data_IF_300124818800
#
_entry.id   IF_300124818800
#
_cell.length_a   1.000
_cell.length_b   1.000
_cell.length_c   1.000
_cell.angle_alpha   90.00
_cell.angle_beta   90.00
_cell.angle_gamma   90.00
#
_symmetry.space_group_name_H-M   'P 1'
#
loop_
_entity.id
_entity.type
_entity.pdbx_description
1 polymer ?
#
# COMPACT_ATOMS: atom_id res chain seq x y z
N UNK A 1 -6.83 27.11 -28.06
CA UNK A 1 -5.85 26.55 -27.22
C UNK A 1 -5.57 26.46 -25.77
N UNK A 2 -4.44 27.68 -25.82
CA UNK A 2 -4.15 27.97 -24.72
C UNK A 2 -5.37 28.11 -23.41
N UNK A 3 -6.26 28.91 -23.51
CA UNK A 3 -7.17 29.20 -22.66
C UNK A 3 -8.23 27.78 -22.37
N UNK A 4 -8.26 26.76 -23.12
CA UNK A 4 -9.12 25.37 -22.57
C UNK A 4 -7.91 25.31 -21.77
N UNK A 5 -6.63 24.66 -22.20
CA UNK A 5 -5.88 24.02 -21.42
C UNK A 5 -5.85 24.49 -20.02
N UNK A 6 -5.23 25.75 -19.61
CA UNK A 6 -5.15 26.80 -18.61
C UNK A 6 -6.73 26.61 -17.32
N UNK A 7 -7.99 26.49 -18.14
CA UNK A 7 -8.92 26.23 -17.69
C UNK A 7 -9.14 24.82 -17.35
N UNK A 8 -8.77 23.67 -17.94
CA UNK A 8 -8.54 22.59 -17.03
C UNK A 8 -7.94 22.66 -16.31
N UNK A 9 -6.43 22.90 -16.23
CA UNK A 9 -5.64 22.74 -14.99
C UNK A 9 -5.65 23.34 -13.61
N UNK A 10 -6.80 24.37 -13.88
CA UNK A 10 -7.27 25.40 -12.88
C UNK A 10 -8.25 24.24 -12.33
N UNK A 11 -9.08 23.95 -13.10
CA UNK A 11 -10.29 23.21 -12.43
C UNK A 11 -9.45 21.91 -11.98
N UNK A 12 -8.62 20.82 -12.13
CA UNK A 12 -8.15 19.79 -11.67
C UNK A 12 -7.39 20.11 -10.29
N UNK A 13 -6.74 21.80 -10.72
CA UNK A 13 -6.23 21.91 -9.24
C UNK A 13 -7.07 22.13 -8.28
N UNK A 14 -8.07 22.99 -8.45
CA UNK A 14 -9.30 23.79 -7.88
C UNK A 14 -10.24 21.75 -6.89
N UNK A 15 -10.29 21.04 -7.75
CA UNK A 15 -10.92 20.06 -6.87
C UNK A 15 -9.78 18.87 -6.43
N UNK A 16 -8.87 19.17 -6.91
CA UNK A 16 -7.79 18.51 -6.01
C UNK A 16 -7.65 19.13 -4.42
N UNK A 17 -7.30 20.33 -4.83
CA UNK A 17 -7.04 21.32 -3.19
C UNK A 17 -8.26 21.16 -2.77
N UNK A 18 -9.89 21.12 -3.09
CA UNK A 18 -10.70 20.89 -1.86
C UNK A 18 -10.89 19.33 -1.82
N UNK A 19 -10.37 18.48 -2.42
CA UNK A 19 -10.42 17.15 -1.93
C UNK A 19 -9.43 16.88 -0.85
N UNK A 20 -8.29 17.37 -0.86
CA UNK A 20 -7.25 17.81 0.31
C UNK A 20 -7.51 18.39 1.34
N UNK A 21 -7.98 19.21 1.16
CA UNK A 21 -8.32 20.45 2.47
C UNK A 21 -9.80 19.65 3.35
N UNK A 22 -10.93 18.59 2.44
CA UNK A 22 -11.75 18.12 2.76
C UNK A 22 -10.86 16.57 3.91
N UNK A 23 -10.18 16.34 3.46
CA UNK A 23 -9.10 15.30 4.03
C UNK A 23 -8.95 15.80 5.43
N UNK A 24 -7.75 17.00 5.08
CA UNK A 24 -7.51 17.54 6.17
C UNK A 24 -8.27 17.57 7.42
N UNK A 25 -9.83 18.40 7.11
CA UNK A 25 -10.67 18.31 7.80
C UNK A 25 -11.51 17.29 8.43
N UNK A 26 -11.76 16.29 8.20
CA UNK A 26 -12.17 15.35 8.46
C UNK A 26 -11.55 14.44 9.59
N UNK A 27 -9.59 14.70 9.09
CA UNK A 27 -8.65 14.22 9.98
C UNK A 27 -8.80 15.05 11.27
N UNK A 28 -8.87 16.58 11.11
CA UNK A 28 -9.18 17.08 12.59
C UNK A 28 -10.22 17.20 13.28
N UNK A 29 -11.28 16.71 12.47
CA UNK A 29 -12.39 16.35 13.41
C UNK A 29 -13.02 14.84 13.82
N UNK A 30 -12.09 14.01 13.74
CA UNK A 30 -11.84 12.93 13.70
C UNK A 30 -11.15 12.70 14.89
N UNK A 31 -10.17 13.47 15.12
CA UNK A 31 -9.19 13.63 16.33
C UNK A 31 -9.82 14.61 17.32
N UNK A 32 -10.25 15.26 17.18
CA UNK A 32 -11.15 16.21 18.27
C UNK A 32 -12.70 15.63 18.72
N UNK A 33 -13.01 15.04 18.25
CA UNK A 33 -14.69 14.41 18.12
C UNK A 33 -14.80 13.20 18.77
N UNK A 34 -14.48 11.98 17.80
CA UNK A 34 -14.32 11.02 17.92
C UNK A 34 -13.86 9.69 19.39
N UNK A 35 -13.24 10.53 20.12
CA UNK A 35 -12.16 10.05 21.25
C UNK A 35 -11.69 8.70 20.42
N UNK A 36 -10.71 7.87 21.54
CA UNK A 36 -9.48 7.15 21.04
C UNK A 36 -9.42 6.76 19.48
N UNK A 37 -9.05 6.90 18.61
CA UNK A 37 -8.36 5.86 17.71
C UNK A 37 -8.01 4.61 17.69
N UNK A 38 -8.47 3.27 16.97
CA UNK A 38 -8.16 2.04 17.34
C UNK A 38 -6.45 2.34 16.85
N UNK A 39 -5.86 0.95 16.93
CA UNK A 39 -4.57 0.76 17.35
C UNK A 39 -4.01 1.13 15.59
N UNK A 40 -4.58 0.55 14.31
CA UNK A 40 -4.59 1.06 13.12
C UNK A 40 -4.49 2.01 13.01
N UNK A 41 -5.56 2.49 13.04
CA UNK A 41 -5.89 4.28 13.08
C UNK A 41 -5.17 4.79 13.00
N UNK A 42 -4.49 4.37 14.50
CA UNK A 42 -3.16 5.75 14.77
C UNK A 42 -1.86 5.17 14.07
N UNK A 43 -2.18 4.24 13.46
CA UNK A 43 -0.61 4.16 12.38
C UNK A 43 -1.06 4.31 11.14
N UNK A 44 -2.20 4.36 10.66
CA UNK A 44 -2.23 5.29 8.92
C UNK A 44 -2.85 6.69 9.19
N UNK A 45 -2.92 6.89 9.65
CA UNK A 45 -3.17 8.34 9.86
C UNK A 45 -2.05 9.50 9.62
N UNK A 46 -1.15 9.04 10.44
CA UNK A 46 0.34 10.01 9.53
C UNK A 46 -0.23 9.90 8.34
N UNK A 47 0.69 8.95 7.81
CA UNK A 47 0.86 8.86 6.19
C UNK A 47 -0.71 9.74 5.68
N UNK A 48 -1.58 9.24 5.72
CA UNK A 48 -2.72 9.89 5.10
C UNK A 48 -3.12 11.49 5.43
N UNK A 49 -2.66 12.03 6.50
CA UNK A 49 -2.11 13.50 6.88
C UNK A 49 -0.91 14.17 6.00
N UNK A 50 -0.22 13.32 5.75
CA UNK A 50 1.09 13.72 4.94
C UNK A 50 0.75 14.04 3.67
N UNK A 51 0.07 12.72 3.47
CA UNK A 51 -0.31 12.74 1.70
C UNK A 51 -1.62 13.80 1.24
N UNK A 52 -2.32 13.97 2.02
CA UNK A 52 -3.08 15.32 2.15
C UNK A 52 -2.25 16.90 1.69
N UNK A 53 -1.41 17.01 2.81
CA UNK A 53 -0.24 17.82 2.80
C UNK A 53 0.36 18.31 1.36
N UNK A 54 0.70 17.19 1.21
CA UNK A 54 1.49 17.53 -0.13
C UNK A 54 0.46 17.32 -1.23
N UNK A 55 -0.78 17.17 -1.45
CA UNK A 55 -1.94 17.07 -2.44
C UNK A 55 -1.82 18.56 -2.22
N UNK A 56 -2.38 18.64 -1.20
CA UNK A 56 -2.64 20.57 -1.11
C UNK A 56 -1.60 21.68 -1.82
N UNK A 57 -0.50 21.28 -0.98
CA UNK A 57 0.83 21.77 -1.61
C UNK A 57 0.81 22.16 -3.28
N UNK A 58 0.47 20.79 -3.82
CA UNK A 58 1.17 20.78 -5.04
C UNK A 58 0.13 21.44 -5.81
N UNK A 59 -1.33 21.16 -5.37
CA UNK A 59 -2.47 22.20 -6.00
C UNK A 59 -2.25 23.51 -5.91
N UNK A 60 -1.68 24.38 -4.95
CA UNK A 60 -1.45 25.37 -4.30
C UNK A 60 -0.68 26.10 -5.81
N UNK A 61 0.55 25.23 -6.00
CA UNK A 61 1.78 25.56 -6.70
C UNK A 61 1.18 25.52 -8.15
N UNK A 62 0.05 24.99 -8.86
CA UNK A 62 -0.90 24.55 -9.64
C UNK A 62 -1.85 25.62 -10.59
N UNK A 63 -2.12 26.31 -9.36
CA UNK A 63 -3.11 27.43 -9.30
C UNK A 63 -2.09 28.40 -9.18
N UNK A 64 -1.23 28.92 -8.83
CA UNK A 64 0.05 29.85 -8.49
C UNK A 64 0.35 30.46 -10.15
N UNK A 65 0.79 29.10 -10.54
CA UNK A 65 1.30 28.49 -11.91
C UNK A 65 0.26 29.48 -13.06
N UNK A 66 -1.04 28.83 -12.87
CA UNK A 66 -1.74 29.74 -13.80
C UNK A 66 -2.37 31.10 -13.63
N UNK A 67 -2.03 31.75 -12.15
CA UNK A 67 -2.02 33.07 -12.62
C UNK A 67 -0.99 34.38 -13.21
N UNK A 68 0.00 33.97 -12.38
CA UNK A 68 0.81 34.94 -12.77
C UNK A 68 1.82 34.68 -13.90
N UNK A 69 1.72 35.20 -15.08
CA UNK A 69 2.77 34.79 -16.55
C UNK A 69 4.51 35.56 -16.21
N UNK A 70 4.70 35.45 -14.87
CA UNK A 70 6.35 35.97 -14.36
C UNK A 70 7.24 34.57 -14.76
N UNK A 71 8.19 35.83 -15.59
CA UNK A 71 9.21 35.08 -16.37
C UNK A 71 10.20 34.27 -15.27
N UNK A 72 10.34 34.76 -14.21
CA UNK A 72 11.56 34.19 -13.14
C UNK A 72 10.60 32.99 -12.16
N UNK A 73 9.40 33.52 -11.39
CA UNK A 73 8.47 32.23 -11.32
C UNK A 73 8.56 30.97 -12.13
N UNK A 74 8.68 31.16 -13.16
CA UNK A 74 8.70 30.26 -14.48
C UNK A 74 9.69 29.18 -14.08
N UNK A 75 10.69 29.64 -14.06
CA UNK A 75 12.26 28.98 -13.86
C UNK A 75 12.02 28.40 -12.65
N UNK A 76 11.33 29.05 -11.44
CA UNK A 76 11.68 28.89 -9.90
C UNK A 76 10.87 27.10 -9.97
N UNK A 77 9.18 27.59 -11.07
CA UNK A 77 8.52 26.15 -11.40
C UNK A 77 9.29 25.18 -12.17
N UNK A 78 9.74 25.20 -13.12
CA UNK A 78 10.72 24.45 -13.53
C UNK A 78 11.55 23.51 -13.14
N UNK A 79 12.34 24.49 -12.38
CA UNK A 79 13.05 23.88 -11.30
C UNK A 79 12.39 22.82 -10.10
N UNK A 80 11.56 23.31 -9.44
CA UNK A 80 10.51 22.73 -8.66
C UNK A 80 9.88 21.33 -9.02
N UNK A 81 9.55 20.98 -10.60
CA UNK A 81 9.16 20.32 -11.52
C UNK A 81 10.14 19.55 -11.84
N UNK A 82 11.48 19.64 -11.68
CA UNK A 82 12.00 19.24 -12.56
C UNK A 82 12.81 17.92 -11.17
N UNK A 83 13.22 18.71 -9.91
CA UNK A 83 13.09 17.80 -8.17
C UNK A 83 12.10 17.03 -8.18
N UNK A 84 10.27 17.03 -8.69
CA UNK A 84 9.42 16.49 -7.58
C UNK A 84 9.68 15.01 -9.19
N UNK A 85 10.09 15.39 -10.38
CA UNK A 85 10.25 14.00 -11.40
C UNK A 85 11.22 13.14 -10.74
N UNK A 86 12.33 14.06 -10.41
CA UNK A 86 13.59 13.04 -9.77
C UNK A 86 13.14 12.06 -8.51
N UNK A 87 12.34 13.04 -7.63
CA UNK A 87 11.35 12.27 -6.29
C UNK A 87 11.08 11.18 -6.46
N UNK A 88 10.28 11.64 -7.70
CA UNK A 88 8.76 10.36 -8.14
C UNK A 88 9.78 8.85 -9.01
N UNK A 89 10.70 9.63 -9.75
CA UNK A 89 11.46 8.50 -10.20
C UNK A 89 12.27 7.36 -9.28
N UNK A 90 13.24 8.24 -8.34
CA UNK A 90 13.61 7.84 -7.48
C UNK A 90 12.61 6.61 -6.73
N UNK A 91 11.38 7.28 -6.21
CA UNK A 91 10.63 6.19 -5.46
C UNK A 91 10.25 5.12 -6.60
N UNK A 92 9.61 5.03 -7.85
CA UNK A 92 9.18 4.15 -8.60
C UNK A 92 10.86 2.82 -8.79
N UNK A 93 11.89 3.34 -9.14
CA UNK A 93 13.03 2.35 -8.41
C UNK A 93 13.21 1.95 -7.39
N UNK A 94 12.94 2.36 -6.15
CA UNK A 94 12.62 2.03 -5.28
C UNK A 94 11.80 0.65 -4.93
N UNK A 95 10.12 1.03 -4.84
CA UNK A 95 9.16 0.67 -4.72
C UNK A 95 9.61 -0.34 -5.68
N UNK A 96 10.06 -0.69 -7.08
CA UNK A 96 9.97 -1.24 -8.23
C UNK A 96 11.41 -2.87 -7.72
N UNK A 97 12.83 -1.97 -7.09
CA UNK A 97 13.71 -3.07 -6.28
C UNK A 97 12.85 -3.62 -5.89
N UNK A 98 11.92 -3.31 -4.59
CA UNK A 98 11.32 -3.64 -3.20
C UNK A 98 10.33 -5.03 -3.40
N UNK A 99 9.81 -4.52 -4.68
CA UNK A 99 8.74 -5.67 -5.37
C UNK A 99 9.38 -6.43 -6.04
N UNK A 100 10.27 -6.79 -6.39
CA UNK A 100 10.87 -7.77 -7.73
C UNK A 100 11.65 -8.80 -7.14
N UNK A 101 11.85 -8.98 -5.78
CA UNK A 101 12.46 -10.17 -5.65
C UNK A 101 11.29 -11.25 -5.13
N UNK A 102 11.65 -12.59 -6.29
CA UNK A 102 10.93 -13.57 -5.95
C UNK A 102 9.53 -13.52 -6.94
N UNK A 103 9.67 -14.34 -7.84
CA UNK A 103 8.89 -14.52 -8.85
C UNK A 103 8.52 -15.87 -7.82
N UNK A 104 7.55 -15.88 -7.12
CA UNK A 104 6.40 -16.45 -6.46
C UNK A 104 6.64 -18.15 -6.96
N UNK A 105 7.64 -19.30 -7.01
CA UNK A 105 7.24 -20.48 -6.89
C UNK A 105 6.08 -21.04 -5.76
N UNK A 106 4.43 -20.37 -6.07
CA UNK A 106 3.89 -21.21 -5.89
C UNK A 106 4.05 -22.52 -6.11
N UNK A 107 4.81 -23.33 -4.44
CA UNK A 107 4.67 -24.46 -4.29
C UNK A 107 3.41 -25.07 -4.02
N UNK A 108 2.84 -25.42 -5.24
CA UNK A 108 1.23 -25.60 -5.34
C UNK A 108 1.22 -27.51 -5.32
N UNK A 109 1.47 -28.15 -4.44
CA UNK A 109 1.08 -29.43 -4.17
C UNK A 109 -0.20 -29.54 -3.94
N UNK A 110 -0.99 -28.50 -3.62
CA UNK A 110 -2.18 -28.92 -3.32
C UNK A 110 -2.94 -27.90 -4.01
N UNK A 111 -2.89 -26.95 -4.59
CA UNK A 111 -3.74 -26.22 -5.30
C UNK A 111 -4.19 -24.82 -5.20
N UNK A 112 -3.78 -24.66 -3.70
CA UNK A 112 -3.35 -23.41 -3.06
C UNK A 112 -2.29 -22.46 -2.54
N UNK A 113 -2.66 -21.34 -3.07
CA UNK A 113 -1.06 -20.65 -3.18
C UNK A 113 -0.80 -20.18 -0.93
N UNK A 114 0.86 -21.12 -0.78
CA UNK A 114 1.12 -20.37 0.42
C UNK A 114 2.46 -19.61 0.11
N UNK A 115 2.50 -18.95 1.39
CA UNK A 115 3.10 -17.76 0.77
C UNK A 115 4.66 -17.89 2.38
N UNK A 116 5.97 -17.81 1.69
CA UNK A 116 6.97 -17.87 2.31
C UNK A 116 7.40 -16.44 2.76
N UNK A 117 8.19 -16.33 4.10
CA UNK A 117 8.73 -15.30 4.17
C UNK A 117 9.94 -15.12 2.97
N UNK A 118 11.12 -15.69 3.00
CA UNK A 118 12.08 -15.79 2.42
C UNK A 118 11.92 -15.48 0.65
N UNK A 119 10.64 -15.64 0.17
CA UNK A 119 10.31 -15.26 -1.03
C UNK A 119 10.74 -13.37 -0.98
N UNK A 120 10.60 -12.30 -0.37
CA UNK A 120 10.52 -11.32 -0.44
C UNK A 120 11.71 -10.79 0.25
N UNK A 121 11.82 -9.40 -0.68
CA UNK A 121 13.25 -8.64 -0.20
C UNK A 121 13.66 -8.48 1.44
N UNK A 122 14.64 -8.14 1.42
CA UNK A 122 15.63 -8.78 2.57
C UNK A 122 14.84 -6.78 3.04
N UNK A 123 14.80 -5.61 2.41
CA UNK A 123 14.15 -4.37 3.08
C UNK A 123 12.37 -4.66 3.32
N UNK A 124 12.00 -5.40 3.15
CA UNK A 124 10.64 -5.61 3.35
C UNK A 124 10.33 -6.19 4.75
N UNK A 125 10.93 -7.85 4.81
CA UNK A 125 11.36 -8.29 6.07
C UNK A 125 12.10 -7.50 7.09
N UNK A 126 13.08 -6.81 6.82
CA UNK A 126 13.68 -5.65 7.64
C UNK A 126 12.85 -5.04 8.45
N UNK A 127 11.95 -4.33 7.47
CA UNK A 127 11.39 -2.70 8.14
C UNK A 127 9.79 -3.48 8.49
N UNK A 128 8.77 -4.70 8.24
CA UNK A 128 7.60 -4.37 8.00
C UNK A 128 7.85 -5.92 9.26
N UNK A 129 8.52 -6.18 9.31
CA UNK A 129 8.68 -8.09 10.13
C UNK A 129 9.58 -7.97 11.36
N UNK A 130 10.35 -6.90 11.29
CA UNK A 130 11.40 -6.22 12.38
C UNK A 130 10.51 -6.44 13.91
N UNK A 131 10.73 -6.88 15.10
CA UNK A 131 9.91 -7.21 16.43
C UNK A 131 9.15 -5.91 16.75
N UNK A 132 9.72 -4.87 16.92
CA UNK A 132 8.81 -3.82 17.06
C UNK A 132 7.44 -3.25 16.11
N UNK A 133 8.24 -3.34 14.91
CA UNK A 133 7.20 -3.39 13.71
C UNK A 133 5.92 -4.12 13.57
N UNK A 134 6.10 -5.01 13.95
CA UNK A 134 5.82 -6.18 14.14
C UNK A 134 4.32 -6.74 14.89
N UNK A 135 4.87 -6.36 16.19
CA UNK A 135 3.43 -5.73 17.37
C UNK A 135 2.66 -4.99 17.05
N UNK A 136 3.16 -3.85 16.42
CA UNK A 136 1.99 -2.81 16.15
C UNK A 136 0.98 -3.05 14.72
N UNK A 137 1.99 -4.38 13.80
CA UNK A 137 1.18 -4.52 12.69
C UNK A 137 0.10 -5.79 13.74
N UNK A 138 0.69 -6.83 14.08
CA UNK A 138 -0.17 -8.03 15.14
C UNK A 138 -0.92 -7.58 15.91
N UNK A 139 -0.88 -6.34 16.42
CA UNK A 139 -1.88 -5.69 17.65
C UNK A 139 -2.96 -5.18 16.56
N UNK A 140 -2.72 -4.66 15.86
CA UNK A 140 -3.89 -4.06 14.56
C UNK A 140 -4.73 -5.47 13.83
N UNK A 141 -3.73 -6.44 13.20
CA UNK A 141 -4.67 -7.80 12.91
C UNK A 141 -5.70 -8.15 13.98
N UNK A 142 -5.27 -8.55 14.79
CA UNK A 142 -6.33 -8.80 16.41
C UNK A 142 -7.42 -7.82 16.26
N UNK A 143 -7.12 -6.47 16.27
CA UNK A 143 -8.12 -5.83 16.61
C UNK A 143 -9.37 -5.59 15.32
N UNK A 144 -8.65 -5.67 14.43
CA UNK A 144 -9.58 -5.85 13.22
C UNK A 144 -10.19 -6.95 12.93
N UNK A 145 -9.61 -7.93 13.54
CA UNK A 145 -10.76 -9.47 13.24
C UNK A 145 -10.83 -10.12 12.20
N UNK A 146 -9.65 -9.80 11.29
CA UNK A 146 -9.49 -9.95 10.04
C UNK A 146 -10.02 -12.00 10.07
N UNK A 147 -9.86 -12.65 10.91
CA UNK A 147 -10.22 -13.97 10.78
C UNK A 147 -11.75 -14.40 11.57
N UNK A 148 -12.17 -13.38 12.48
CA UNK A 148 -13.59 -13.67 12.50
C UNK A 148 -15.08 -13.71 11.49
N UNK A 149 -14.34 -13.59 10.61
CA UNK A 149 -15.57 -13.54 9.05
C UNK A 149 -15.53 -14.62 8.35
N UNK A 150 -14.56 -15.75 8.87
CA UNK A 150 -14.00 -16.76 7.79
C UNK A 150 -14.98 -18.26 8.10
N UNK A 151 -15.36 -18.23 9.57
CA UNK A 151 -16.95 -19.49 9.27
C UNK A 151 -17.74 -19.55 8.36
N UNK A 152 -17.89 -18.26 7.30
CA UNK A 152 -19.13 -18.45 6.85
C UNK A 152 -19.41 -19.74 5.42
N UNK A 153 -18.03 -19.41 4.92
CA UNK A 153 -17.86 -20.26 3.44
C UNK A 153 -17.39 -21.50 3.91
N UNK A 154 -17.21 -21.93 5.19
CA UNK A 154 -16.34 -23.34 5.70
C UNK A 154 -17.18 -24.24 5.95
N UNK A 155 -17.07 -25.40 5.13
CA UNK A 155 -18.24 -26.75 4.89
C UNK A 155 -16.91 -28.19 5.31
N UNK A 156 -16.74 -28.48 6.26
CA UNK A 156 -15.51 -29.46 6.20
C UNK A 156 -16.28 -31.01 5.64
N UNK A 157 -17.14 -31.14 5.84
CA UNK A 157 -17.88 -32.20 5.11
C UNK A 157 -17.72 -32.12 3.56
N UNK A 158 -17.41 -31.06 3.12
CA UNK A 158 -17.44 -31.04 1.53
C UNK A 158 -15.64 -30.03 1.43
N UNK A 159 -15.22 -31.59 0.71
CA UNK A 159 -13.82 -31.05 0.30
C UNK A 159 -13.53 -30.42 -1.24
N UNK A 160 -14.92 -30.07 -1.58
CA UNK A 160 -14.61 -29.04 -2.80
C UNK A 160 -15.11 -27.74 -1.99
N UNK A 161 -15.85 -27.19 -1.10
CA UNK A 161 -16.38 -26.44 -0.20
C UNK A 161 -15.22 -25.73 0.61
N UNK A 162 -13.96 -26.75 1.20
CA UNK A 162 -13.07 -26.57 2.05
C UNK A 162 -12.25 -25.95 0.77
N UNK A 163 -11.60 -26.62 -0.04
CA UNK A 163 -11.11 -26.21 -1.60
C UNK A 163 -10.87 -24.43 -1.76
N UNK A 164 -12.43 -24.81 -2.34
CA UNK A 164 -13.10 -22.93 -2.78
C UNK A 164 -12.94 -22.36 -1.51
N UNK A 165 -13.01 -22.27 -0.67
CA UNK A 165 -12.76 -21.62 0.74
C UNK A 165 -11.02 -20.95 0.76
N UNK A 166 -10.66 -22.21 0.77
CA UNK A 166 -8.89 -22.24 0.46
C UNK A 166 -8.52 -21.06 -0.31
N UNK A 167 -9.33 -20.87 -1.47
CA UNK A 167 -8.93 -20.39 -2.64
C UNK A 167 -9.40 -18.91 -2.31
N UNK A 168 -10.17 -18.30 -2.19
CA UNK A 168 -10.73 -17.22 -1.63
C UNK A 168 -10.24 -16.03 -0.48
N UNK A 169 -9.75 -16.67 0.48
CA UNK A 169 -8.57 -16.10 1.41
C UNK A 169 -7.60 -14.97 0.65
N UNK A 170 -7.89 -13.93 1.14
CA UNK A 170 -6.78 -13.14 1.03
C UNK A 170 -5.43 -13.52 1.36
N UNK A 171 -3.87 -13.10 1.09
CA UNK A 171 -3.11 -13.36 1.44
C UNK A 171 -2.53 -13.44 2.93
N UNK A 172 -3.44 -12.22 3.65
CA UNK A 172 -2.97 -11.99 5.23
C UNK A 172 -4.23 -13.44 5.91
N UNK A 173 -5.43 -13.24 5.78
CA UNK A 173 -6.14 -14.58 6.04
C UNK A 173 -5.51 -15.96 5.99
N UNK A 174 -5.21 -16.24 4.61
CA UNK A 174 -4.56 -17.32 4.38
C UNK A 174 -3.20 -17.83 5.26
N UNK A 175 -2.51 -16.94 5.66
CA UNK A 175 -1.20 -16.39 6.16
C UNK A 175 -1.73 -16.66 7.93
N UNK A 176 -2.42 -15.92 8.30
CA UNK A 176 -2.67 -15.84 9.89
C UNK A 176 -3.68 -16.42 10.40
N UNK A 177 -5.00 -17.19 9.87
CA UNK A 177 -6.04 -17.54 10.33
C UNK A 177 -5.89 -19.19 10.17
N UNK A 178 -5.18 -19.81 9.07
CA UNK A 178 -4.74 -21.14 9.69
C UNK A 178 -3.69 -21.74 9.06
N UNK A 179 -3.52 -22.73 10.09
CA UNK A 179 -1.83 -23.02 10.13
C UNK A 179 -1.59 -23.99 8.60
N UNK A 180 -0.19 -23.73 8.32
CA UNK A 180 0.36 -24.10 7.39
C UNK A 180 -0.02 -25.68 6.86
N UNK A 181 0.00 -26.15 5.75
CA UNK A 181 -0.46 -27.63 5.39
C UNK A 181 0.49 -28.82 5.20
N UNK A 182 1.73 -28.41 5.23
CA UNK A 182 2.81 -29.39 5.87
C UNK A 182 3.02 -29.41 7.30
N UNK A 183 2.12 -28.88 8.66
CA UNK A 183 1.67 -29.09 9.87
C UNK A 183 1.03 -30.22 9.80
N UNK A 184 0.19 -30.90 8.56
CA UNK A 184 -0.47 -32.16 8.74
C UNK A 184 -1.91 -32.12 10.23
N UNK A 185 -2.63 -30.63 10.36
CA UNK A 185 -3.19 -30.76 11.11
C UNK A 185 -4.74 -30.87 10.10
N UNK A 186 -5.84 -31.44 11.16
CA UNK A 186 -6.87 -31.66 9.91
C UNK A 186 -7.68 -30.40 10.75
N UNK A 187 -8.59 -29.92 9.75
CA UNK A 187 -9.50 -28.76 10.15
C UNK A 187 -10.70 -29.36 10.85
N UNK A 188 -11.39 -28.67 11.81
CA UNK A 188 -12.78 -28.74 12.43
C UNK A 188 -13.49 -27.63 12.02
N UNK A 189 -12.69 -26.57 11.73
CA UNK A 189 -13.21 -25.25 11.77
C UNK A 189 -12.29 -24.16 10.60
N UNK A 190 -12.65 -23.07 10.33
CA UNK A 190 -12.30 -21.84 9.08
C UNK A 190 -10.78 -21.56 10.18
N UNK A 191 -10.78 -21.39 11.65
CA UNK A 191 -9.99 -21.18 12.51
C UNK A 191 -9.87 -22.01 13.78
N UNK A 192 -10.16 -23.40 13.62
CA UNK A 192 -9.86 -24.16 14.85
C UNK A 192 -9.71 -25.72 13.96
N UNK A 193 -8.30 -26.28 14.64
CA UNK A 193 -7.52 -27.46 13.66
C UNK A 193 -7.03 -28.36 14.95
N UNK A 194 -7.37 -29.33 14.54
CA UNK A 194 -6.76 -30.36 15.69
C UNK A 194 -5.18 -30.80 15.72
N UNK A 195 -4.36 -30.88 16.27
CA UNK A 195 -3.16 -31.28 16.05
C UNK A 195 -3.29 -32.48 16.37
N UNK A 196 -2.02 -33.40 15.58
CA UNK A 196 -1.77 -34.54 15.57
C UNK A 196 -1.71 -34.98 17.00
N UNK A 197 -1.64 -36.39 17.69
CA UNK A 197 -1.17 -36.60 19.07
C UNK A 197 0.19 -36.79 19.10
N UNK A 198 0.94 -37.24 17.78
CA UNK A 198 2.66 -37.64 17.62
C UNK A 198 3.46 -36.35 17.22
N UNK A 199 2.36 -34.81 17.48
CA UNK A 199 2.48 -33.61 17.10
C UNK A 199 3.09 -33.34 15.61
N UNK A 200 3.62 -31.83 15.21
CA UNK A 200 3.11 -31.68 14.00
C UNK A 200 4.11 -32.56 12.75
N UNK A 201 3.64 -32.82 11.77
CA UNK A 201 4.00 -33.92 10.63
C UNK A 201 5.65 -33.39 10.08
N UNK A 202 5.80 -31.86 10.21
CA UNK A 202 7.20 -31.25 10.22
C UNK A 202 7.90 -30.78 11.34
N UNK A 203 9.33 -30.76 11.92
CA UNK A 203 9.73 -30.09 12.69
C UNK A 203 9.72 -28.52 11.93
N UNK A 204 8.62 -27.82 11.92
CA UNK A 204 8.89 -26.27 11.36
C UNK A 204 8.57 -25.47 12.83
N UNK A 205 8.64 -24.18 12.57
CA UNK A 205 8.65 -23.13 14.21
C UNK A 205 6.98 -22.58 13.94
N UNK A 206 6.61 -22.66 12.81
CA UNK A 206 5.24 -22.18 12.30
C UNK A 206 4.02 -23.05 12.91
N UNK A 207 4.16 -24.35 13.12
CA UNK A 207 3.29 -25.18 13.40
C UNK A 207 3.28 -25.44 14.75
N UNK A 208 4.83 -25.39 15.77
CA UNK A 208 4.71 -25.10 17.23
C UNK A 208 4.14 -23.50 17.90
N UNK A 209 4.08 -22.56 16.57
CA UNK A 209 3.69 -20.99 16.98
C UNK A 209 2.24 -21.17 16.75
N UNK A 210 1.51 -22.08 16.48
CA UNK A 210 0.05 -21.90 15.94
C UNK A 210 -0.98 -22.18 17.49
N UNK A 211 -1.79 -21.39 17.48
CA UNK A 211 -2.66 -21.64 18.66
C UNK A 211 -3.70 -21.06 18.13
N UNK A 212 -4.81 -22.17 18.64
CA UNK A 212 -6.78 -22.52 18.49
C UNK A 212 -7.35 -20.97 19.00
N UNK A 213 -6.50 -20.28 20.48
CA UNK A 213 -6.87 -19.29 20.94
C UNK A 213 -6.88 -18.04 19.46
N UNK A 214 -8.35 -17.28 19.93
CA UNK A 214 -8.72 -16.28 18.83
C UNK A 214 -7.65 -15.54 18.50
N UNK A 215 -7.02 -14.71 19.73
CA UNK A 215 -6.43 -13.65 19.83
C UNK A 215 -4.83 -13.96 19.20
N UNK A 216 -4.48 -15.01 19.40
CA UNK A 216 -2.86 -15.80 18.83
C UNK A 216 -3.11 -16.10 17.53
N UNK A 217 -3.76 -17.16 16.93
CA UNK A 217 -3.76 -17.85 15.70
C UNK A 217 -2.52 -17.92 15.71
N UNK A 218 -2.06 -18.10 14.28
CA UNK A 218 -0.94 -17.47 13.92
C UNK A 218 -0.39 -16.32 13.18
N UNK A 219 -0.51 -14.97 13.76
CA UNK A 219 -0.42 -14.00 14.06
C UNK A 219 1.18 -13.96 14.26
N UNK A 220 1.85 -14.91 15.11
CA UNK A 220 2.97 -14.41 14.97
C UNK A 220 4.40 -15.65 14.12
N UNK A 221 3.42 -16.41 13.16
CA UNK A 221 3.99 -17.12 12.22
C UNK A 221 4.81 -16.59 10.94
N UNK A 222 5.49 -17.56 10.62
CA UNK A 222 6.68 -16.74 9.23
C UNK A 222 5.56 -16.81 8.49
N UNK A 223 4.81 -17.80 7.75
CA UNK A 223 3.46 -17.96 6.79
C UNK A 223 2.60 -16.42 7.29
N UNK A 224 1.97 -16.15 8.53
CA UNK A 224 1.39 -14.85 8.21
C UNK A 224 1.99 -13.27 8.19
N UNK A 225 3.66 -13.11 8.53
CA UNK A 225 4.22 -12.44 8.51
C UNK A 225 4.68 -12.42 6.40
N UNK A 226 4.53 -13.80 5.90
CA UNK A 226 4.56 -14.02 4.46
C UNK A 226 3.46 -12.93 4.22
N UNK A 227 2.34 -13.68 4.64
CA UNK A 227 0.85 -13.03 3.96
C UNK A 227 1.00 -11.81 3.64
N UNK A 228 1.15 -11.05 5.10
CA UNK A 228 1.24 -9.39 4.98
C UNK A 228 2.19 -8.69 4.00
N UNK A 229 3.62 -9.27 3.98
CA UNK A 229 4.34 -9.32 3.09
C UNK A 229 3.75 -8.83 1.18
N UNK A 230 2.78 -10.13 1.21
CA UNK A 230 2.21 -10.40 -0.09
C UNK A 230 1.50 -9.56 -0.46
N UNK A 231 0.46 -8.93 0.60
CA UNK A 231 -0.50 -7.99 0.75
C UNK A 231 -0.23 -6.90 0.53
N UNK A 232 1.44 -5.87 1.16
CA UNK A 232 1.82 -5.37 1.19
C UNK A 232 2.47 -4.97 -0.43
N UNK A 233 2.86 -6.19 -0.95
CA UNK A 233 3.82 -6.36 -2.58
C UNK A 233 2.67 -5.86 -3.62
N UNK A 234 1.37 -6.74 -3.11
CA UNK A 234 -0.11 -6.40 -4.14
C UNK A 234 -0.30 -4.99 -4.25
N UNK A 235 -0.54 -4.13 -2.97
CA UNK A 235 -1.00 -2.90 -3.01
C UNK A 235 0.45 -1.50 -3.78
N UNK A 236 1.50 -2.40 -3.47
CA UNK A 236 2.47 -1.67 -4.01
C UNK A 236 2.94 -1.05 -5.32
N UNK A 237 2.59 -2.80 -6.13
CA UNK A 237 2.41 -2.80 -7.81
C UNK A 237 1.42 -1.68 -7.92
N UNK A 238 0.08 -2.05 -7.23
CA UNK A 238 -1.15 -0.58 -8.03
C UNK A 238 -0.54 0.44 -7.74
N UNK A 239 -0.02 0.92 -6.60
CA UNK A 239 0.68 1.95 -6.59
C UNK A 239 1.66 2.50 -7.18
N UNK A 240 2.49 1.19 -7.64
CA UNK A 240 3.69 1.67 -8.88
C UNK A 240 2.77 1.87 -9.98
N UNK A 241 1.97 1.38 -10.54
CA UNK A 241 0.79 1.86 -11.87
C UNK A 241 0.04 3.52 -11.90
N UNK A 242 0.06 3.75 -10.55
CA UNK A 242 -0.16 5.15 -10.27
C UNK A 242 0.73 6.22 -10.49
N UNK A 243 1.56 5.73 -9.75
CA UNK A 243 2.73 6.54 -9.50
C UNK A 243 3.34 6.70 -10.79
N UNK A 244 3.58 5.75 -12.00
CA UNK A 244 3.96 6.28 -13.45
C UNK A 244 3.11 7.00 -14.02
N UNK A 245 1.87 7.21 -14.00
CA UNK A 245 0.67 8.04 -14.47
C UNK A 245 1.14 9.33 -13.95
N UNK A 246 1.42 9.58 -12.72
CA UNK A 246 2.16 10.47 -12.62
C UNK A 246 3.19 11.26 -12.94
N UNK A 247 4.42 10.48 -13.56
CA UNK A 247 5.71 10.46 -13.77
C UNK A 247 5.58 10.91 -14.91
N UNK A 248 4.48 10.44 -15.92
CA UNK A 248 4.20 11.17 -17.17
C UNK A 248 3.37 12.34 -17.02
N UNK A 249 2.24 12.45 -16.36
CA UNK A 249 1.73 13.69 -16.00
C UNK A 249 2.99 14.87 -16.28
N UNK A 250 4.09 14.82 -14.67
CA UNK A 250 4.69 15.41 -15.14
C UNK A 250 6.05 15.99 -16.09
N UNK A 251 6.25 14.82 -16.55
CA UNK A 251 6.63 15.35 -17.98
C UNK A 251 6.32 15.62 -18.91
N UNK A 252 4.81 15.73 -19.02
CA UNK A 252 4.37 16.31 -20.23
C UNK A 252 4.01 18.09 -19.50
N UNK A 253 4.14 18.29 -17.93
CA UNK A 253 3.96 19.43 -17.90
C UNK A 253 5.07 20.29 -17.57
N UNK A 254 6.35 19.63 -17.80
CA UNK A 254 7.66 19.97 -17.83
C UNK A 254 8.06 20.45 -19.44
N UNK A 255 7.70 19.09 -20.17
CA UNK A 255 7.65 19.73 -21.55
C UNK A 255 7.23 21.05 -21.91
N UNK A 256 5.60 21.15 -21.34
CA UNK A 256 4.89 22.65 -21.98
C UNK A 256 5.47 23.42 -21.21
N UNK A 257 6.02 23.40 -19.79
CA UNK A 257 6.66 25.00 -19.37
C UNK A 257 7.74 25.31 -19.85
N UNK A 258 8.72 24.14 -20.31
CA UNK A 258 9.61 24.58 -21.30
C UNK A 258 9.27 25.39 -22.08
N UNK A 259 8.88 25.23 -23.13
CA UNK A 259 8.39 25.69 -24.30
C UNK A 259 7.63 27.01 -24.21
N UNK A 260 6.80 27.29 -23.16
CA UNK A 260 6.55 28.24 -22.86
C UNK A 260 7.56 29.39 -22.35
N UNK A 261 8.17 28.74 -21.49
CA UNK A 261 9.71 29.65 -20.92
C UNK A 261 10.62 30.06 -22.38
N UNK A 262 10.67 28.96 -23.08
CA UNK A 262 11.38 29.25 -24.56
C UNK A 262 10.97 30.09 -25.39
N UNK A 263 9.65 30.24 -25.22
CA UNK A 263 8.84 31.25 -25.89
C UNK A 263 8.71 32.53 -25.35
N UNK A 264 8.77 32.86 -24.06
CA UNK A 264 8.54 34.03 -23.76
C UNK A 264 9.94 34.64 -23.73
N UNK A 265 11.46 33.99 -23.55
CA UNK A 265 12.90 34.78 -23.59
C UNK A 265 12.66 35.10 -24.95
N UNK A 266 12.41 33.99 -25.96
CA UNK A 266 12.45 34.93 -27.55
C UNK A 266 11.70 35.81 -28.11
N UNK A 267 10.42 36.74 -27.14
CA UNK A 267 9.88 37.24 -27.54
C UNK A 267 10.25 38.84 -26.76
N UNK A 268 10.81 38.44 -25.33
CA UNK A 268 11.53 39.61 -24.88
C UNK A 268 12.84 39.91 -25.58
N UNK A 269 13.38 39.18 -25.91
CA UNK A 269 14.68 39.17 -27.21
C UNK A 269 14.04 40.14 -28.49
N UNK A 270 12.93 40.53 -29.06
CA UNK A 270 12.14 40.94 -30.03
C UNK A 270 11.75 42.19 -29.86
N UNK A 271 11.61 42.43 -28.37
CA UNK A 271 10.67 43.75 -28.00
C UNK A 271 12.29 44.77 -27.47
N UNK A 272 13.62 44.52 -27.80
CA UNK A 272 14.22 45.51 -27.56
C UNK A 272 15.18 45.26 -28.72
#
# INVERSE_FOLDING_TARGET
>A
MARISNTVITILNIVTATLAVAAIATFIYLRFFDGRPSHCERTLEKPVLISALVILAVSLFGLIGSCCRATLLLWVYLFVVFLMILGWFSLSVFVFVVTNKGAAQAVSRAGFREYRLGDYSHWLQNHVVNGKNWEEIRSCLVDAKICKFLGHGFDQNDQNATGIFNKNLSPVQSGCCKPPSYCGFTAVNATYWTVPVTGPATPDSDCETWSNNQQELCYDCKSCKAGVLNNIRNEWRSFAIFNAIILVGLLIVYATACCAATNNRRHRKLSY
#
